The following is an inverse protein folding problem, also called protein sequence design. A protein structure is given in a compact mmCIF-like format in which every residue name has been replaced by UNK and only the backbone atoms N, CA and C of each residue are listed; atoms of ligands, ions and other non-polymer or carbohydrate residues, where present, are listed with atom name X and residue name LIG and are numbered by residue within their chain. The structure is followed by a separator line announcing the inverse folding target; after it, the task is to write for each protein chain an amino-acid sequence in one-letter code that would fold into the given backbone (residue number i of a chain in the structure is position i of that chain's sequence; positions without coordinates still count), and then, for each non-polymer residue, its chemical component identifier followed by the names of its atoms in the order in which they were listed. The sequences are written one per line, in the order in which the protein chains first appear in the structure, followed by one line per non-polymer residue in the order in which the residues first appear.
data_IF_464135134856
#
_entry.id   IF_464135134856
#
_cell.length_a   1.000
_cell.length_b   1.000
_cell.length_c   1.000
_cell.angle_alpha   90.00
_cell.angle_beta   90.00
_cell.angle_gamma   90.00
#
_symmetry.space_group_name_H-M   'P 1'
#
loop_
_entity.id
_entity.type
_entity.pdbx_description
1 polymer ?
#
# COMPACT_ATOMS: atom_id res chain seq x y z
N UNK A 1 -40.72 55.10 -63.54
CA UNK A 1 -41.19 54.07 -62.95
C UNK A 1 -40.19 52.54 -63.12
N UNK A 2 -40.25 51.77 -62.05
CA UNK A 2 -39.27 50.69 -61.90
C UNK A 2 -39.79 49.89 -60.59
N UNK A 3 -40.79 49.28 -60.47
CA UNK A 3 -40.57 48.42 -59.26
C UNK A 3 -39.95 47.33 -58.71
N UNK A 4 -38.30 47.28 -57.68
CA UNK A 4 -37.90 46.44 -57.43
C UNK A 4 -38.75 44.97 -56.45
N UNK A 5 -39.05 43.92 -57.29
CA UNK A 5 -39.47 42.57 -56.29
C UNK A 5 -38.32 42.34 -55.39
N UNK A 6 -39.06 42.12 -54.16
CA UNK A 6 -38.07 41.38 -53.45
C UNK A 6 -38.01 39.78 -53.39
N UNK A 7 -36.60 39.37 -54.23
CA UNK A 7 -36.33 37.91 -54.02
C UNK A 7 -36.38 36.79 -52.72
N UNK A 8 -36.44 35.98 -52.80
CA UNK A 8 -37.29 35.10 -52.03
C UNK A 8 -35.68 34.72 -50.98
N UNK A 9 -35.53 35.07 -49.95
CA UNK A 9 -34.33 34.73 -49.05
C UNK A 9 -34.73 33.79 -47.52
N UNK A 10 -35.09 32.75 -48.55
CA UNK A 10 -35.32 31.90 -48.09
C UNK A 10 -34.79 30.43 -47.72
N UNK A 11 -34.23 30.39 -49.44
CA UNK A 11 -33.01 29.38 -49.13
C UNK A 11 -31.38 29.23 -48.84
N UNK A 12 -31.38 30.68 -48.37
CA UNK A 12 -30.11 31.47 -48.04
C UNK A 12 -30.32 31.28 -46.48
N UNK A 13 -31.54 31.37 -45.72
CA UNK A 13 -31.86 31.33 -44.53
C UNK A 13 -31.82 29.65 -43.94
N UNK A 14 -32.16 28.93 -44.74
CA UNK A 14 -32.34 27.82 -44.64
C UNK A 14 -30.90 26.77 -44.43
N UNK A 15 -29.92 27.14 -45.84
CA UNK A 15 -28.57 26.94 -46.03
C UNK A 15 -27.81 27.23 -44.29
N UNK A 16 -27.90 28.53 -44.03
CA UNK A 16 -27.55 28.98 -42.26
C UNK A 16 -28.08 28.13 -41.32
N UNK A 17 -29.14 27.74 -41.14
CA UNK A 17 -29.66 27.20 -40.54
C UNK A 17 -29.34 25.91 -40.47
N UNK A 18 -28.76 24.81 -41.34
CA UNK A 18 -28.40 23.56 -41.72
C UNK A 18 -26.80 23.59 -40.88
N UNK A 19 -25.92 24.36 -41.24
CA UNK A 19 -24.61 24.93 -40.67
C UNK A 19 -24.51 25.00 -39.37
N UNK A 20 -25.48 26.06 -38.93
CA UNK A 20 -25.72 26.29 -37.36
C UNK A 20 -26.23 24.82 -36.24
N UNK A 21 -27.20 23.94 -37.14
CA UNK A 21 -27.32 22.90 -36.43
C UNK A 21 -26.31 21.69 -37.08
N UNK A 22 -25.75 21.78 -37.59
CA UNK A 22 -23.94 21.04 -37.62
C UNK A 22 -23.13 21.52 -36.68
N UNK A 23 -22.96 22.73 -36.71
CA UNK A 23 -21.93 23.47 -35.67
C UNK A 23 -22.26 22.86 -34.45
N UNK A 24 -23.68 23.16 -34.10
CA UNK A 24 -23.88 22.71 -32.59
C UNK A 24 -23.78 21.71 -32.26
N UNK A 25 -24.67 20.61 -33.23
CA UNK A 25 -24.49 19.17 -32.86
C UNK A 25 -22.58 18.82 -32.94
N UNK A 26 -21.88 19.06 -33.69
CA UNK A 26 -20.40 18.82 -33.40
C UNK A 26 -19.95 19.55 -31.97
N UNK A 27 -20.31 20.89 -31.59
CA UNK A 27 -20.06 21.25 -30.20
C UNK A 27 -20.72 20.39 -29.36
N UNK A 28 -21.87 19.65 -29.43
CA UNK A 28 -22.66 19.31 -28.52
C UNK A 28 -21.90 17.64 -28.12
N UNK A 29 -21.73 16.81 -29.16
CA UNK A 29 -20.84 15.68 -29.52
C UNK A 29 -19.55 15.87 -28.61
N UNK A 30 -18.97 17.19 -28.68
CA UNK A 30 -17.16 17.34 -28.10
C UNK A 30 -17.70 17.33 -26.70
N UNK A 31 -18.77 18.17 -26.74
CA UNK A 31 -18.95 18.68 -25.07
C UNK A 31 -19.34 17.23 -24.36
N UNK A 32 -20.05 16.44 -24.70
CA UNK A 32 -20.39 15.25 -24.23
C UNK A 32 -19.47 13.82 -24.09
N UNK A 33 -18.57 13.97 -24.59
CA UNK A 33 -17.63 13.44 -24.69
C UNK A 33 -16.53 13.82 -24.32
N UNK A 34 -16.36 14.71 -23.77
CA UNK A 34 -15.00 15.37 -22.52
C UNK A 34 -15.72 15.20 -21.83
N UNK A 35 -17.39 15.37 -21.16
CA UNK A 35 -18.09 15.37 -20.07
C UNK A 35 -18.00 13.78 -19.49
N UNK A 36 -17.97 12.91 -20.01
CA UNK A 36 -17.88 11.55 -19.77
C UNK A 36 -16.72 11.26 -19.45
N UNK A 37 -15.68 11.40 -19.94
CA UNK A 37 -14.06 11.52 -20.01
C UNK A 37 -13.74 12.31 -18.66
N UNK A 38 -13.90 13.34 -18.14
CA UNK A 38 -14.23 14.02 -17.04
C UNK A 38 -14.86 13.32 -15.63
N UNK A 39 -16.19 12.87 -15.84
CA UNK A 39 -16.32 12.08 -14.89
C UNK A 39 -16.79 10.65 -14.73
N UNK A 40 -15.75 9.92 -16.12
CA UNK A 40 -15.38 8.52 -15.88
C UNK A 40 -13.80 9.02 -15.00
N UNK A 41 -12.80 10.06 -15.17
CA UNK A 41 -11.75 10.12 -14.76
C UNK A 41 -11.73 11.11 -12.61
N UNK A 42 -13.16 11.42 -12.85
CA UNK A 42 -13.53 11.47 -11.57
C UNK A 42 -13.66 11.12 -10.68
N UNK A 43 -14.70 9.76 -11.49
CA UNK A 43 -14.94 8.40 -10.63
C UNK A 43 -14.11 8.25 -10.11
N UNK A 44 -12.88 7.82 -11.19
CA UNK A 44 -11.17 6.86 -10.58
C UNK A 44 -10.58 7.58 -9.74
N UNK A 45 -10.67 9.18 -9.49
CA UNK A 45 -9.73 9.76 -8.59
C UNK A 45 -10.43 9.75 -7.28
N UNK A 46 -11.55 9.68 -7.37
CA UNK A 46 -12.53 9.65 -5.99
C UNK A 46 -11.75 8.29 -5.17
N UNK A 47 -12.41 6.90 -6.48
CA UNK A 47 -12.15 5.86 -5.64
C UNK A 47 -10.50 5.38 -5.31
N UNK A 48 -9.35 5.75 -6.09
CA UNK A 48 -8.01 6.24 -5.37
C UNK A 48 -7.73 6.75 -4.36
N UNK A 49 -8.30 7.83 -4.57
CA UNK A 49 -8.75 8.68 -3.50
C UNK A 49 -9.07 8.19 -1.89
N UNK A 50 -9.65 7.27 -1.59
CA UNK A 50 -10.37 6.45 -0.77
C UNK A 50 -9.34 5.29 -0.83
N UNK A 51 -9.00 4.49 -1.71
CA UNK A 51 -8.12 3.49 -1.31
C UNK A 51 -6.90 4.27 -0.83
N UNK A 52 -6.29 5.33 -1.29
CA UNK A 52 -4.82 5.79 -0.70
C UNK A 52 -4.72 6.54 0.65
N UNK A 53 -6.24 6.88 0.70
CA UNK A 53 -6.88 7.76 2.06
C UNK A 53 -6.55 6.09 3.31
N UNK A 54 -7.32 5.27 3.03
CA UNK A 54 -7.44 3.96 3.94
C UNK A 54 -6.06 3.30 4.02
N UNK A 55 -5.85 2.95 5.28
CA UNK A 55 -4.70 1.49 5.85
C UNK A 55 -5.29 0.23 4.81
N UNK A 56 -3.82 -0.07 4.49
CA UNK A 56 -3.76 -1.56 3.43
C UNK A 56 -4.14 -2.81 4.39
N UNK A 57 -3.01 -2.51 5.48
CA UNK A 57 -2.99 -3.21 6.30
C UNK A 57 -3.18 -3.06 7.93
N UNK A 58 -3.31 -3.88 8.23
CA UNK A 58 -3.65 -3.95 9.92
C UNK A 58 -2.95 -4.60 10.61
N UNK A 59 -2.91 -4.98 12.02
CA UNK A 59 -1.68 -5.42 12.97
C UNK A 59 -2.71 -6.84 13.17
N UNK A 60 -2.47 -7.84 13.42
CA UNK A 60 -3.55 -9.17 13.58
C UNK A 60 -2.75 -10.15 14.82
N UNK A 61 -2.73 -9.65 15.86
CA UNK A 61 -2.21 -9.92 17.17
C UNK A 61 -1.27 -9.11 17.75
N UNK A 62 -0.08 -10.04 18.62
CA UNK A 62 0.71 -9.28 19.25
C UNK A 62 2.03 -9.50 18.62
N UNK A 63 3.10 -8.05 18.70
CA UNK A 63 4.12 -8.19 18.47
C UNK A 63 5.17 -9.06 18.84
N UNK A 64 6.00 -9.55 18.29
CA UNK A 64 6.58 -10.84 18.85
C UNK A 64 7.81 -10.04 19.10
N UNK A 65 8.93 -10.17 20.14
CA UNK A 65 10.20 -9.95 19.90
C UNK A 65 11.41 -11.16 20.08
N UNK A 66 11.92 -11.54 18.99
CA UNK A 66 13.32 -12.29 19.59
C UNK A 66 14.70 -11.53 20.30
N UNK A 67 14.50 -12.44 21.46
CA UNK A 67 15.97 -11.55 21.81
C UNK A 67 17.30 -12.77 22.41
N UNK A 68 17.95 -12.29 22.03
CA UNK A 68 19.76 -12.62 22.69
C UNK A 68 19.95 -13.31 24.21
N UNK A 69 19.48 -14.34 24.67
CA UNK A 69 19.59 -14.17 26.40
C UNK A 69 21.08 -13.62 27.03
N UNK A 70 22.05 -14.35 25.97
CA UNK A 70 23.49 -13.85 26.50
C UNK A 70 23.90 -12.58 26.57
N UNK A 71 23.47 -12.13 25.19
CA UNK A 71 24.14 -10.48 25.05
C UNK A 71 23.05 -9.33 25.48
N UNK A 72 21.77 -9.71 26.27
CA UNK A 72 20.84 -9.18 26.77
C UNK A 72 20.61 -8.23 25.34
N UNK A 73 19.87 -8.36 23.97
CA UNK A 73 19.24 -7.64 23.26
C UNK A 73 18.35 -8.30 22.55
N UNK A 74 17.72 -7.08 22.03
CA UNK A 74 16.49 -7.74 20.73
C UNK A 74 17.14 -7.70 19.73
N UNK A 75 17.47 -8.67 19.13
CA UNK A 75 17.66 -9.01 17.78
C UNK A 75 17.04 -9.36 16.94
N UNK A 76 15.21 -9.70 16.69
CA UNK A 76 14.63 -9.50 15.73
C UNK A 76 13.24 -9.10 16.23
N UNK A 77 12.08 -8.71 14.92
CA UNK A 77 10.69 -8.71 15.71
C UNK A 77 10.09 -9.46 14.62
N UNK A 78 8.98 -10.31 15.03
CA UNK A 78 7.72 -10.40 14.42
C UNK A 78 6.51 -9.60 14.59
N UNK A 79 6.10 -9.34 13.38
CA UNK A 79 4.89 -8.42 13.53
C UNK A 79 3.69 -9.35 12.38
N UNK A 80 2.46 -9.87 12.95
CA UNK A 80 1.18 -10.18 12.49
C UNK A 80 0.64 -9.18 11.72
N UNK A 81 0.70 -9.26 10.60
CA UNK A 81 -0.26 -8.84 9.67
C UNK A 81 -1.52 -9.33 8.72
N UNK A 82 -2.61 -8.37 8.52
CA UNK A 82 -3.41 -8.97 7.82
C UNK A 82 -4.19 -8.06 7.17
N UNK A 83 -4.82 -8.04 5.82
CA UNK A 83 -5.91 -7.03 5.12
C UNK A 83 -6.35 -6.41 5.84
N UNK A 84 -6.81 -4.81 5.87
CA UNK A 84 -7.63 -4.55 6.27
C UNK A 84 -8.93 -4.83 5.83
N UNK A 85 -10.13 -4.74 6.21
CA UNK A 85 -11.39 -5.41 5.64
C UNK A 85 -11.94 -4.43 4.57
N UNK A 86 -12.20 -5.49 3.48
CA UNK A 86 -13.16 -4.75 2.36
C UNK A 86 -12.12 -4.28 1.90
N UNK A 87 -11.03 -4.58 1.50
CA UNK A 87 -9.60 -3.84 0.85
C UNK A 87 -9.29 -4.90 -0.83
N UNK A 88 -8.45 -4.09 -1.18
CA UNK A 88 -7.69 -4.48 -2.72
C UNK A 88 -6.68 -5.36 -2.45
N UNK A 89 -6.19 -6.61 -2.63
CA UNK A 89 -5.04 -7.15 -2.09
C UNK A 89 -3.77 -6.80 -2.35
N UNK A 90 -2.70 -6.31 -1.40
CA UNK A 90 -1.59 -5.67 -1.11
C UNK A 90 -0.09 -6.62 -1.48
N UNK A 91 0.34 -6.53 -2.86
CA UNK A 91 1.23 -6.94 -3.40
C UNK A 91 2.61 -6.71 -2.87
N UNK A 92 3.65 -7.45 -2.17
CA UNK A 92 4.25 -7.76 -1.25
C UNK A 92 5.99 -7.61 -1.70
N UNK A 93 5.80 -7.83 -2.99
CA UNK A 93 7.25 -7.79 -3.76
C UNK A 93 7.00 -5.86 -4.45
N UNK A 94 6.22 -5.39 -3.95
CA UNK A 94 6.36 -3.58 -3.86
C UNK A 94 6.24 -2.85 -2.72
N UNK A 95 5.87 -3.96 -1.63
CA UNK A 95 5.97 -3.47 -0.58
C UNK A 95 7.12 -2.48 -0.07
N UNK A 96 7.39 -1.29 0.63
CA UNK A 96 8.87 -0.80 1.14
C UNK A 96 8.54 -1.13 2.72
N UNK A 97 9.72 -1.86 3.50
CA UNK A 97 9.34 -0.84 5.16
C UNK A 97 10.47 -0.45 5.56
N UNK A 98 10.00 0.68 6.24
CA UNK A 98 11.23 1.62 7.30
C UNK A 98 10.75 1.16 8.35
N UNK A 99 12.46 1.04 9.01
CA UNK A 99 12.87 1.19 10.23
C UNK A 99 13.32 1.89 11.02
N UNK A 100 12.87 2.75 12.12
CA UNK A 100 13.46 3.88 12.84
C UNK A 100 13.52 3.56 14.38
N UNK A 101 14.98 3.49 14.16
CA UNK A 101 15.37 3.49 15.62
C UNK A 101 16.08 5.12 16.18
N UNK A 102 15.58 5.18 17.56
CA UNK A 102 16.64 7.02 17.89
C UNK A 102 17.80 7.01 17.42
N UNK A 103 18.53 6.38 16.73
CA UNK A 103 20.10 6.62 16.45
C UNK A 103 19.87 6.37 14.82
N UNK A 104 19.37 5.29 13.90
CA UNK A 104 19.45 4.92 12.86
C UNK A 104 17.79 5.02 12.05
N UNK A 105 17.97 4.99 10.42
CA UNK A 105 16.82 4.67 9.98
C UNK A 105 17.12 3.93 8.90
N UNK A 106 16.82 3.17 8.95
CA UNK A 106 17.04 1.80 7.67
C UNK A 106 15.83 1.60 6.50
N UNK A 107 15.74 2.18 5.42
CA UNK A 107 14.30 1.27 4.45
C UNK A 107 15.08 -0.02 3.82
N UNK A 108 14.28 -0.67 3.92
CA UNK A 108 14.10 -2.13 3.32
C UNK A 108 13.42 -2.30 1.84
N UNK A 109 13.47 -2.11 0.70
CA UNK A 109 13.48 -2.04 -0.11
C UNK A 109 12.74 -3.08 -0.89
N UNK A 110 11.67 -3.55 -1.95
CA UNK A 110 11.51 -5.29 -2.09
C UNK A 110 12.98 -5.80 -2.42
N UNK A 111 13.81 -5.40 -2.52
CA UNK A 111 14.83 -7.20 -2.94
C UNK A 111 15.59 -7.14 -1.59
N UNK A 112 15.55 -6.43 -0.65
CA UNK A 112 16.12 -6.95 0.93
C UNK A 112 14.68 -7.69 1.60
N UNK A 113 13.35 -7.57 1.56
CA UNK A 113 12.12 -8.40 1.82
C UNK A 113 12.48 -9.81 0.92
N UNK A 114 12.88 -10.69 1.88
CA UNK A 114 12.42 -12.64 0.92
C UNK A 114 10.90 -12.79 1.21
N UNK A 115 9.82 -12.89 0.66
CA UNK A 115 8.86 -13.50 0.58
C UNK A 115 9.08 -14.74 0.82
N UNK A 116 7.97 -15.90 1.91
CA UNK A 116 8.37 -17.13 2.42
C UNK A 116 6.77 -17.78 2.01
N UNK A 117 6.94 -18.48 1.02
CA UNK A 117 5.91 -19.27 1.00
C UNK A 117 5.59 -20.29 1.74
N UNK A 118 4.47 -21.07 2.64
CA UNK A 118 4.84 -22.45 3.19
C UNK A 118 6.05 -22.53 3.83
N UNK A 119 5.94 -21.75 4.81
CA UNK A 119 7.97 -22.06 5.81
C UNK A 119 7.67 -23.73 6.22
N UNK A 120 8.74 -24.11 5.78
CA UNK A 120 9.81 -25.40 6.71
C UNK A 120 9.59 -25.58 8.24
N UNK A 121 9.60 -24.51 8.87
CA UNK A 121 9.49 -24.17 10.64
C UNK A 121 8.48 -23.72 11.20
N UNK A 122 7.92 -23.78 12.28
CA UNK A 122 6.52 -22.85 12.81
C UNK A 122 7.38 -21.17 13.61
N UNK A 123 8.71 -21.71 13.79
CA UNK A 123 9.15 -20.39 14.35
C UNK A 123 9.50 -19.19 13.06
N UNK A 124 8.90 -18.24 12.98
CA UNK A 124 9.07 -17.23 12.10
C UNK A 124 10.45 -16.44 11.91
N UNK A 125 11.64 -16.58 13.14
CA UNK A 125 12.75 -15.96 13.00
C UNK A 125 14.01 -17.25 12.37
N UNK A 126 13.30 -18.46 12.24
CA UNK A 126 14.00 -19.81 11.29
C UNK A 126 13.89 -19.64 9.61
N UNK A 127 12.53 -19.35 9.81
CA UNK A 127 11.86 -19.52 8.18
C UNK A 127 12.47 -17.88 7.48
N UNK A 128 12.64 -16.96 8.02
CA UNK A 128 13.15 -15.75 7.70
C UNK A 128 15.36 -16.42 7.46
N UNK A 129 15.45 -17.02 7.80
CA UNK A 129 16.78 -17.35 7.07
C UNK A 129 17.85 -16.49 7.86
N UNK A 130 18.49 -15.63 6.78
CA UNK A 130 20.10 -14.25 6.90
C UNK A 130 18.89 -13.50 6.14
N UNK A 131 17.62 -13.10 5.71
CA UNK A 131 17.23 -12.09 5.37
C UNK A 131 17.29 -10.90 6.46
N UNK A 132 17.38 -9.80 5.68
CA UNK A 132 17.18 -8.30 6.60
C UNK A 132 15.69 -7.98 7.16
N UNK A 133 15.01 -8.64 6.05
CA UNK A 133 13.49 -8.73 6.65
C UNK A 133 12.52 -9.69 5.16
N UNK A 134 11.49 -10.66 6.42
CA UNK A 134 11.28 -11.70 5.69
C UNK A 134 9.49 -11.68 5.72
N UNK A 135 8.90 -11.54 4.80
CA UNK A 135 7.48 -11.80 4.58
C UNK A 135 6.78 -13.04 4.40
N UNK A 136 6.52 -13.45 5.60
CA UNK A 136 5.85 -15.19 5.94
C UNK A 136 4.37 -15.43 5.94
N UNK A 137 4.23 -16.55 4.73
CA UNK A 137 2.75 -16.96 4.49
C UNK A 137 2.56 -17.81 5.74
N UNK A 138 1.35 -17.84 6.95
CA UNK A 138 1.00 -18.68 7.65
C UNK A 138 -0.38 -18.99 7.33
N UNK A 139 -1.18 -18.30 6.65
CA UNK A 139 -2.60 -19.14 5.80
C UNK A 139 -2.69 -18.10 4.94
N UNK A 140 -2.85 -18.53 3.71
CA UNK A 140 -3.09 -18.52 2.59
C UNK A 140 -2.54 -19.27 1.24
N UNK A 141 -2.48 -19.09 0.34
CA UNK A 141 -2.73 -19.84 -0.97
C UNK A 141 -1.19 -19.85 -2.33
N UNK A 142 0.02 -19.67 -1.14
CA UNK A 142 1.16 -19.76 -1.59
C UNK A 142 1.58 -19.09 -2.53
N UNK A 143 0.90 -17.57 -2.64
CA UNK A 143 0.75 -16.69 -3.75
C UNK A 143 1.91 -15.09 -2.88
N UNK A 144 2.17 -14.07 -3.82
CA UNK A 144 3.13 -13.43 -2.96
C UNK A 144 1.61 -12.06 -2.74
N UNK A 145 0.72 -11.94 -2.81
CA UNK A 145 -0.49 -11.16 -2.43
C UNK A 145 -0.85 -11.24 -1.01
N UNK A 146 -1.81 -10.24 -0.57
CA UNK A 146 -2.01 -10.30 0.93
C UNK A 146 -3.39 -9.96 0.55
N UNK A 147 -4.18 -11.13 0.87
CA UNK A 147 -5.82 -11.47 0.41
C UNK A 147 -6.55 -11.13 1.78
N UNK A 148 -8.12 -10.70 1.65
CA UNK A 148 -9.14 -11.43 2.31
C UNK A 148 -9.30 -12.73 3.20
N UNK A 149 -8.80 -12.52 4.09
CA UNK A 149 -8.80 -13.90 5.28
C UNK A 149 -7.71 -15.05 5.24
N UNK A 150 -5.97 -14.35 4.74
CA UNK A 150 -4.71 -14.80 4.93
C UNK A 150 -4.08 -14.17 5.93
N UNK A 151 -3.03 -14.35 6.35
CA UNK A 151 -2.18 -14.15 7.68
C UNK A 151 -0.75 -14.35 7.06
N UNK A 152 0.03 -13.30 7.17
CA UNK A 152 1.15 -12.69 6.90
C UNK A 152 1.93 -12.42 8.43
N UNK A 153 3.21 -12.48 8.39
CA UNK A 153 4.42 -12.30 9.46
C UNK A 153 5.34 -11.85 8.58
N UNK A 154 5.78 -10.21 9.09
CA UNK A 154 6.92 -9.20 9.21
C UNK A 154 7.69 -9.89 10.11
N UNK A 155 9.02 -10.00 9.99
CA UNK A 155 10.31 -11.10 10.46
C UNK A 155 11.37 -9.77 9.89
N UNK A 156 11.64 -9.08 10.87
CA UNK A 156 12.84 -8.33 10.89
C UNK A 156 13.90 -9.17 11.48
N UNK A 157 15.33 -8.91 10.95
CA UNK A 157 16.47 -9.47 11.72
C UNK A 157 17.52 -8.03 12.01
N UNK A 158 17.40 -7.59 13.55
CA UNK A 158 17.93 -6.48 13.62
C UNK A 158 19.35 -5.97 13.39
N UNK A 159 20.07 -7.69 14.00
CA UNK A 159 21.55 -7.88 13.38
C UNK A 159 22.15 -7.47 12.20
N UNK A 160 21.14 -8.20 11.07
CA UNK A 160 21.18 -7.81 9.91
C UNK A 160 21.07 -6.34 8.49
N UNK A 161 20.11 -5.55 9.76
CA UNK A 161 19.81 -4.67 9.39
C UNK A 161 20.36 -3.27 10.03
N UNK A 162 20.62 -3.46 11.32
CA UNK A 162 21.08 -2.41 12.48
C UNK A 162 22.42 -2.52 12.61
N UNK A 163 23.00 -4.04 12.24
CA UNK A 163 24.43 -4.18 12.52
C UNK A 163 24.52 -4.64 13.98
N UNK A 164 23.40 -4.32 15.12
CA UNK A 164 23.63 -4.80 16.49
C UNK A 164 22.05 -4.84 16.64
N UNK A 165 21.65 -5.65 17.84
CA UNK A 165 20.62 -5.24 18.57
C UNK A 165 20.51 -4.64 19.22
N UNK A 166 19.04 -4.01 19.61
CA UNK A 166 18.73 -3.28 20.53
C UNK A 166 18.86 -3.26 21.53
N UNK A 167 18.95 -1.85 22.66
CA UNK A 167 18.73 -2.39 24.62
C UNK A 167 17.76 -2.19 24.80
N UNK A 168 17.88 -2.58 26.23
CA UNK A 168 16.36 -2.81 26.95
C UNK A 168 15.96 -1.16 27.01
N UNK A 169 14.43 -0.78 26.70
CA UNK A 169 14.07 0.68 27.03
C UNK A 169 14.44 1.62 25.38
N UNK A 170 14.61 1.06 24.82
CA UNK A 170 15.09 1.31 23.29
C UNK A 170 13.59 1.04 22.64
N UNK A 171 13.00 2.40 21.68
CA UNK A 171 12.04 2.65 20.92
C UNK A 171 12.40 2.07 19.62
N UNK A 172 11.76 1.41 18.91
CA UNK A 172 11.24 0.73 17.51
C UNK A 172 10.38 1.23 16.64
N UNK A 173 10.08 1.80 15.87
CA UNK A 173 9.05 2.21 15.17
C UNK A 173 9.25 1.21 13.71
N UNK A 174 8.48 0.54 12.95
CA UNK A 174 8.07 -0.15 12.25
C UNK A 174 7.07 0.38 11.06
N UNK A 175 7.67 0.63 9.76
CA UNK A 175 6.53 1.16 9.02
C UNK A 175 6.42 0.91 8.25
N UNK A 176 5.55 0.18 7.52
CA UNK A 176 5.35 -0.96 6.25
C UNK A 176 4.75 0.13 5.43
N UNK A 177 5.03 0.47 4.24
CA UNK A 177 4.40 1.03 3.03
C UNK A 177 3.69 -0.16 2.13
N UNK A 178 2.62 0.00 1.82
CA UNK A 178 2.08 -0.88 1.10
C UNK A 178 2.19 0.01 -0.26
N UNK A 179 2.00 -0.48 -1.89
CA UNK A 179 1.79 0.38 -2.38
C UNK A 179 0.52 0.72 -3.32
N UNK A 180 -0.17 0.63 -2.40
CA UNK A 180 -1.15 1.57 -2.31
C UNK A 180 -1.83 1.51 -1.26
N UNK A 181 -2.22 2.51 -0.59
CA UNK A 181 -3.23 2.58 0.67
C UNK A 181 -2.03 3.21 2.01
N UNK A 182 -2.71 3.52 3.22
CA UNK A 182 -1.75 4.24 4.29
C UNK A 182 -0.68 3.23 4.50
N UNK A 183 0.71 4.09 4.80
CA UNK A 183 1.18 2.86 5.58
C UNK A 183 0.95 2.48 6.74
N UNK A 184 1.23 1.19 7.49
CA UNK A 184 0.77 0.74 9.00
C UNK A 184 2.16 1.35 9.68
N UNK A 185 2.00 2.32 10.79
CA UNK A 185 3.08 2.79 11.97
C UNK A 185 2.89 1.82 12.95
N UNK A 186 4.17 0.49 13.44
CA UNK A 186 3.81 0.20 14.28
C UNK A 186 5.08 0.61 15.45
N UNK A 187 4.85 1.25 16.67
CA UNK A 187 5.90 1.72 17.52
C UNK A 187 5.70 0.79 18.75
N UNK A 188 7.06 0.33 19.04
CA UNK A 188 6.83 -0.53 20.17
C UNK A 188 8.32 -0.54 21.00
N UNK A 189 8.15 -0.55 22.32
CA UNK A 189 9.66 0.14 23.07
C UNK A 189 10.38 -1.86 23.74
N UNK A 190 11.66 -1.80 23.93
CA UNK A 190 11.64 -3.37 24.12
C UNK A 190 12.09 -3.28 25.36
N UNK A 191 11.46 -4.19 26.13
CA UNK A 191 11.20 -4.07 27.83
C UNK A 191 12.52 -4.50 28.01
N UNK A 192 12.38 -3.94 29.39
CA UNK A 192 13.25 -4.07 30.80
C UNK A 192 14.12 -5.57 30.65
N UNK A 193 13.59 -6.43 30.78
CA UNK A 193 13.71 -8.26 31.01
C UNK A 193 13.97 -8.70 29.83
N UNK A 194 14.72 -9.22 29.05
CA UNK A 194 15.28 -10.00 28.06
C UNK A 194 15.83 -11.27 28.31
N UNK A 195 15.59 -12.00 30.00
CA UNK A 195 15.76 -13.08 29.97
C UNK A 195 15.18 -14.49 29.55
N UNK A 196 13.88 -14.38 28.17
CA UNK A 196 13.12 -14.99 27.90
C UNK A 196 13.92 -14.96 26.45
N UNK A 197 13.86 -15.82 25.55
CA UNK A 197 14.00 -15.92 24.28
C UNK A 197 13.10 -15.24 23.33
N UNK A 198 11.79 -15.15 23.70
CA UNK A 198 11.03 -14.95 22.85
C UNK A 198 9.98 -14.02 24.18
N UNK A 199 10.06 -12.69 23.29
CA UNK A 199 9.00 -11.58 24.44
C UNK A 199 7.82 -10.88 23.53
N UNK A 200 6.98 -10.99 24.33
CA UNK A 200 5.46 -9.74 23.80
C UNK A 200 6.10 -8.46 23.61
N UNK A 201 5.93 -7.44 21.96
CA UNK A 201 6.63 -6.16 22.29
C UNK A 201 5.19 -5.49 22.51
N UNK A 202 4.87 -5.09 23.58
CA UNK A 202 4.20 -4.15 24.36
C UNK A 202 3.51 -2.73 23.74
#
# INVERSE_FOLDING_TARGET
MYKKVKGMVGIEAAIVLIAFVIVAAALAFVALNMGFFTTQKSKEVIARGLEEASSALEIDGAVIGKNNVTAKKLIGVAIPLRLASGRSPVDIKRTSIEIVTANNVVVLSANDITPVTNPSSSDPFSAAGSAKAALIEYQGDDDYLIEEGEKWVLVLDLTQTLGTGLNPYEKITVEVKPPVGAPLTVARVVPPDLSETYVVLG
#
